data_IF_949398335123
#
_entry.id   IF_949398335123
#
_cell.length_a   1.000
_cell.length_b   1.000
_cell.length_c   1.000
_cell.angle_alpha   90.00
_cell.angle_beta   90.00
_cell.angle_gamma   90.00
#
_symmetry.space_group_name_H-M   'P 1'
#
loop_
_entity.id
_entity.type
_entity.pdbx_description
1 polymer ?
#
# COMPACT_ATOMS: atom_id res chain seq x y z
N UNK A 1 8.90 1.21 6.31
CA UNK A 1 8.87 2.90 5.10
C UNK A 1 7.67 2.86 5.61
N UNK A 2 7.82 4.29 5.98
CA UNK A 2 6.40 4.93 6.78
C UNK A 2 6.09 4.87 8.18
N UNK A 3 7.46 4.18 8.55
CA UNK A 3 7.60 3.77 9.99
C UNK A 3 7.75 4.71 11.42
N UNK A 4 6.53 5.19 11.78
CA UNK A 4 7.24 6.46 13.01
C UNK A 4 5.65 6.63 13.29
N UNK A 5 4.31 6.83 12.19
CA UNK A 5 2.90 6.93 12.45
C UNK A 5 1.89 6.05 12.82
N UNK A 6 1.73 5.73 13.35
CA UNK A 6 0.32 4.61 13.89
C UNK A 6 -0.43 4.86 12.47
N UNK A 7 -0.91 3.86 11.95
CA UNK A 7 -1.37 3.86 11.07
C UNK A 7 -1.55 4.08 9.62
N UNK A 8 -0.36 4.97 9.13
CA UNK A 8 0.31 5.50 8.20
C UNK A 8 0.18 4.09 7.08
N UNK A 9 0.60 3.43 6.97
CA UNK A 9 1.57 2.16 5.89
C UNK A 9 -0.10 1.66 5.46
N UNK A 10 -0.94 1.36 6.62
CA UNK A 10 -2.50 0.78 6.31
C UNK A 10 -3.08 1.63 5.62
N UNK A 11 -2.75 3.19 5.97
CA UNK A 11 -3.81 4.46 5.13
C UNK A 11 -3.50 4.50 3.58
N UNK A 12 -1.91 4.52 3.92
CA UNK A 12 -1.33 4.40 2.21
C UNK A 12 -1.95 3.48 1.10
N UNK A 13 -1.98 2.19 1.74
CA UNK A 13 -2.28 0.85 1.18
C UNK A 13 -4.06 1.01 0.97
N UNK A 14 -5.06 1.20 1.84
CA UNK A 14 -5.85 1.83 1.68
C UNK A 14 -6.37 2.32 0.43
N UNK A 15 -5.92 3.57 0.26
CA UNK A 15 -5.86 4.93 -0.55
C UNK A 15 -5.32 4.26 -2.04
N UNK A 16 -4.21 4.01 -2.30
CA UNK A 16 -3.89 2.56 -3.18
C UNK A 16 -5.06 1.69 -4.22
N UNK A 17 -5.22 0.91 -2.58
CA UNK A 17 -6.07 -0.13 -3.11
C UNK A 17 -7.58 0.50 -3.91
N UNK A 18 -7.71 1.43 -3.21
CA UNK A 18 -9.54 2.04 -3.54
C UNK A 18 -9.09 2.77 -4.52
N UNK A 19 -7.79 3.53 -5.01
CA UNK A 19 -8.15 3.71 -6.51
C UNK A 19 -7.50 3.21 -7.56
N UNK A 20 -7.13 1.88 -7.47
CA UNK A 20 -6.82 0.85 -8.10
C UNK A 20 -8.84 0.18 -8.27
N UNK A 21 -9.03 0.24 -7.55
CA UNK A 21 -10.60 -0.64 -7.54
C UNK A 21 -11.40 0.69 -7.91
N UNK A 22 -11.18 1.66 -8.07
CA UNK A 22 -12.16 2.54 -9.06
C UNK A 22 -11.83 2.87 -9.82
N UNK A 23 -10.90 2.34 -10.59
CA UNK A 23 -10.12 2.39 -11.84
C UNK A 23 -11.06 1.11 -12.80
N UNK A 24 -11.43 0.19 -12.02
CA UNK A 24 -11.20 -1.24 -12.53
C UNK A 24 -13.10 -1.04 -12.31
N UNK A 25 -13.57 -0.70 -13.58
CA UNK A 25 -14.70 -0.25 -13.77
C UNK A 25 -16.16 -1.83 -14.16
N UNK A 26 -15.53 -2.71 -13.78
CA UNK A 26 -15.89 -4.11 -14.05
C UNK A 26 -15.61 -5.19 -12.91
N UNK A 27 -16.76 -5.56 -12.55
CA UNK A 27 -16.45 -7.03 -11.94
C UNK A 27 -15.32 -8.03 -12.29
N UNK A 28 -13.87 -7.88 -12.19
CA UNK A 28 -12.69 -8.86 -12.65
C UNK A 28 -12.27 -9.13 -11.60
N UNK A 29 -11.48 -10.06 -11.76
CA UNK A 29 -11.22 -10.72 -10.58
C UNK A 29 -9.69 -9.77 -9.75
N UNK A 30 -9.59 -8.72 -10.59
CA UNK A 30 -8.57 -7.70 -9.74
C UNK A 30 -9.56 -6.61 -8.69
N UNK A 31 -10.69 -6.67 -9.10
CA UNK A 31 -11.83 -5.40 -8.36
C UNK A 31 -12.06 -6.14 -7.41
N UNK A 32 -12.43 -7.53 -7.28
CA UNK A 32 -12.97 -8.64 -5.60
C UNK A 32 -11.64 -8.78 -4.75
N UNK A 33 -10.28 -8.82 -5.69
CA UNK A 33 -9.23 -9.04 -4.57
C UNK A 33 -8.88 -7.55 -4.12
N UNK A 34 -9.25 -6.39 -4.87
CA UNK A 34 -9.42 -5.02 -4.10
C UNK A 34 -10.49 -4.79 -2.86
N UNK A 35 -11.55 -5.47 -2.87
CA UNK A 35 -12.48 -5.11 -2.75
C UNK A 35 -11.92 -6.12 -0.85
N UNK A 36 -11.58 -7.20 -1.04
CA UNK A 36 -10.84 -8.37 0.11
C UNK A 36 -10.22 -7.23 1.03
N UNK A 37 -9.13 -6.57 0.54
CA UNK A 37 -8.32 -6.14 1.24
C UNK A 37 -8.31 -4.59 1.56
N UNK A 38 -9.32 -4.05 0.75
CA UNK A 38 -9.55 -2.67 1.89
C UNK A 38 -10.57 -3.11 2.78
N UNK A 39 -11.84 -3.89 2.83
CA UNK A 39 -12.14 -4.75 3.88
C UNK A 39 -11.53 -5.30 5.19
N UNK A 40 -10.23 -5.88 4.68
CA UNK A 40 -9.26 -6.14 5.81
C UNK A 40 -8.51 -5.20 6.16
N UNK A 41 -8.35 -4.11 5.62
CA UNK A 41 -7.06 -3.09 5.97
C UNK A 41 -8.41 -2.10 6.99
N UNK A 42 -9.37 -1.80 6.58
CA UNK A 42 -9.92 -1.15 7.17
C UNK A 42 -10.50 -1.46 8.61
N UNK A 43 -10.79 -2.90 8.83
CA UNK A 43 -11.23 -3.44 10.14
C UNK A 43 -9.66 -3.36 10.87
N UNK A 44 -8.60 -3.67 9.80
CA UNK A 44 -7.50 -3.54 10.75
C UNK A 44 -6.46 -2.36 11.34
N UNK A 45 -7.24 -1.18 10.10
CA UNK A 45 -7.30 0.17 10.76
C UNK A 45 -7.87 0.87 12.26
N UNK A 46 -9.36 0.57 11.89
CA UNK A 46 -9.62 0.46 13.13
C UNK A 46 -9.54 0.18 14.88
N UNK A 47 -8.56 -0.88 14.37
CA UNK A 47 -7.51 -1.62 15.82
C UNK A 47 -6.38 -1.21 15.83
N UNK A 48 -5.82 -0.45 14.94
CA UNK A 48 -4.34 0.05 14.70
C UNK A 48 -4.54 1.20 15.22
N UNK A 49 -5.69 2.33 14.95
CA UNK A 49 -6.06 3.81 15.14
C UNK A 49 -6.30 3.96 16.50
N UNK A 50 -6.08 4.98 17.26
CA UNK A 50 -6.32 5.69 18.23
C UNK A 50 -7.68 6.30 18.49
N UNK A 51 -8.66 5.93 17.29
CA UNK A 51 -9.52 5.99 16.94
C UNK A 51 -10.79 6.06 18.70
N UNK A 52 -11.44 6.01 19.20
CA UNK A 52 -12.62 6.52 19.85
C UNK A 52 -12.35 6.15 21.40
N UNK A 53 -11.16 7.06 21.69
CA UNK A 53 -10.99 6.78 22.92
C UNK A 53 -9.80 6.06 23.78
N UNK A 54 -9.73 5.12 22.75
CA UNK A 54 -8.23 3.69 22.88
C UNK A 54 -6.79 5.18 23.11
N UNK A 55 -6.54 4.71 24.32
CA UNK A 55 -5.10 4.85 24.33
C UNK A 55 -3.44 4.71 24.18
N UNK A 56 -4.32 3.24 23.77
CA UNK A 56 -2.68 2.69 22.95
C UNK A 56 -3.24 1.89 21.39
N UNK A 57 -2.30 1.73 20.67
CA UNK A 57 -2.79 0.76 19.57
C UNK A 57 -2.89 -0.97 20.13
N UNK A 58 -3.91 -1.53 19.62
CA UNK A 58 -4.31 -2.28 19.92
C UNK A 58 -3.93 -3.68 19.00
N UNK A 59 -3.37 -3.60 17.77
CA UNK A 59 -2.83 -4.49 16.85
C UNK A 59 -1.73 -3.81 16.01
N UNK A 60 -0.70 -3.86 15.80
CA UNK A 60 0.35 -3.93 14.96
C UNK A 60 -0.14 -4.38 13.37
N UNK A 61 0.67 -3.93 12.46
CA UNK A 61 0.30 -4.59 11.31
C UNK A 61 2.07 -5.65 11.26
N UNK A 62 3.01 -5.58 11.67
CA UNK A 62 4.26 -6.10 11.65
C UNK A 62 5.09 -6.04 10.66
N UNK A 63 6.11 -6.70 10.64
CA UNK A 63 7.06 -6.69 9.10
C UNK A 63 6.28 -7.70 8.37
N UNK A 64 5.92 -8.95 8.59
CA UNK A 64 4.82 -9.32 7.35
C UNK A 64 3.86 -8.73 7.44
N UNK A 65 2.68 -8.18 7.72
CA UNK A 65 1.78 -7.44 7.49
C UNK A 65 2.07 -6.62 6.28
N UNK A 66 3.54 -5.66 6.74
CA UNK A 66 3.56 -4.92 5.80
C UNK A 66 4.20 -4.62 4.42
N UNK A 67 5.15 -6.14 4.57
CA UNK A 67 5.66 -7.09 3.21
C UNK A 67 4.55 -7.13 2.79
N UNK A 68 3.23 -8.24 3.20
CA UNK A 68 2.20 -8.26 2.27
C UNK A 68 1.70 -7.09 1.26
N UNK A 69 1.42 -6.83 2.20
CA UNK A 69 0.47 -5.02 1.57
C UNK A 69 1.48 -4.79 0.42
N UNK A 70 2.51 -4.44 1.04
CA UNK A 70 3.44 -4.12 -0.29
C UNK A 70 3.51 -4.80 -1.95
N UNK A 71 3.73 -6.23 -1.37
CA UNK A 71 3.82 -7.11 -2.19
C UNK A 71 2.42 -6.96 -2.99
N UNK A 72 1.04 -7.25 -2.60
CA UNK A 72 -0.15 -7.42 -3.27
C UNK A 72 -0.26 -6.12 -4.08
N UNK A 73 -0.01 -4.84 -3.55
CA UNK A 73 0.60 -3.63 -4.58
C UNK A 73 1.00 -3.48 -5.49
N UNK A 74 2.01 -4.10 -5.58
CA UNK A 74 2.95 -4.39 -6.32
C UNK A 74 2.44 -4.74 -7.87
N UNK A 75 2.08 -6.40 -6.94
CA UNK A 75 1.11 -7.24 -8.40
C UNK A 75 -0.24 -6.34 -8.48
N UNK A 76 -0.99 -5.68 -8.00
CA UNK A 76 -1.83 -5.22 -8.41
C UNK A 76 -1.84 -4.34 -9.98
N UNK A 77 -1.10 -3.44 -9.16
CA UNK A 77 -0.18 -3.01 -10.01
C UNK A 77 0.56 -2.68 -11.81
N UNK A 78 1.21 -3.86 -11.35
CA UNK A 78 1.71 -4.69 -12.52
C UNK A 78 0.13 -5.37 -13.34
N UNK A 79 -0.40 -6.08 -12.67
CA UNK A 79 -1.75 -6.38 -13.87
C UNK A 79 -2.63 -5.50 -14.17
N UNK A 80 -2.93 -4.38 -13.45
CA UNK A 80 -3.48 -3.20 -14.56
C UNK A 80 -3.28 -2.42 -15.38
N UNK A 81 -1.77 -2.81 -15.49
CA UNK A 81 -1.15 -1.37 -16.41
C UNK A 81 -0.26 -2.42 -17.51
N UNK A 82 -0.15 -3.45 -17.16
CA UNK A 82 0.66 -4.42 -18.38
C UNK A 82 -0.33 -5.54 -18.94
N UNK A 83 -0.20 -6.12 -20.37
CA UNK A 83 -1.03 -7.24 -20.68
C UNK A 83 -1.73 -6.82 -22.07
N UNK A 84 -2.75 -7.45 -22.00
CA UNK A 84 -3.60 -7.02 -23.31
C UNK A 84 -4.79 -6.27 -22.89
N UNK A 85 -4.92 -6.85 -21.82
CA UNK A 85 -6.62 -6.17 -20.77
C UNK A 85 -6.30 -4.73 -19.66
N UNK A 86 -4.91 -4.34 -20.11
CA UNK A 86 -4.83 -2.79 -19.19
C UNK A 86 -5.73 -2.01 -18.97
N UNK A 87 -5.79 -1.68 -18.33
CA UNK A 87 -7.07 -0.50 -17.90
C UNK A 87 -6.33 0.84 -17.55
N UNK A 88 -5.22 1.06 -17.08
CA UNK A 88 -4.28 2.06 -17.21
C UNK A 88 -2.62 2.05 -17.84
N UNK A 89 -2.42 3.62 -18.11
CA UNK A 89 -1.24 3.25 -17.97
C UNK A 89 -0.57 2.91 -17.61
N UNK A 90 0.79 2.64 -17.95
CA UNK A 90 2.08 2.46 -16.56
C UNK A 90 2.60 3.65 -16.37
N UNK A 91 2.82 5.06 -16.67
CA UNK A 91 2.34 6.43 -16.51
C UNK A 91 1.78 7.05 -15.58
N UNK A 92 -0.05 6.50 -15.62
CA UNK A 92 -0.33 7.03 -13.93
C UNK A 92 -0.63 6.07 -13.12
N UNK A 93 0.33 5.02 -13.12
CA UNK A 93 0.29 4.05 -12.04
C UNK A 93 2.02 4.82 -11.16
N UNK A 94 3.01 4.91 -11.75
CA UNK A 94 3.88 5.93 -11.56
C UNK A 94 3.18 7.15 -10.57
N UNK A 95 1.89 7.65 -10.72
CA UNK A 95 1.29 8.79 -10.02
C UNK A 95 0.82 8.46 -8.48
N UNK A 96 0.16 7.07 -9.14
CA UNK A 96 -0.73 6.06 -7.54
C UNK A 96 0.51 5.78 -6.75
N UNK A 97 1.39 5.38 -6.85
CA UNK A 97 2.46 4.92 -5.93
C UNK A 97 3.55 5.70 -5.70
N UNK A 98 3.39 7.16 -6.34
CA UNK A 98 4.15 7.87 -6.21
C UNK A 98 5.54 7.90 -4.85
N UNK A 99 4.26 7.88 -3.88
CA UNK A 99 4.67 8.35 -2.31
C UNK A 99 5.06 7.05 -1.58
N UNK A 100 5.10 6.05 -1.68
CA UNK A 100 5.78 5.12 -1.51
C UNK A 100 6.88 4.93 -2.01
N UNK A 101 6.53 4.89 -3.47
CA UNK A 101 8.15 4.85 -4.55
C UNK A 101 8.88 5.53 -3.53
N UNK A 102 8.73 6.94 -3.70
CA UNK A 102 9.39 7.91 -2.91
C UNK A 102 10.57 7.45 -1.62
N UNK A 103 9.35 7.01 -0.54
CA UNK A 103 9.98 6.55 0.37
C UNK A 103 11.13 5.31 0.56
N UNK A 104 10.35 4.43 -0.36
CA UNK A 104 11.60 3.52 -0.92
C UNK A 104 12.93 3.59 -1.43
N UNK A 105 12.89 4.32 -2.30
CA UNK A 105 14.27 5.09 -3.11
C UNK A 105 14.99 6.31 -2.09
N UNK A 106 14.01 6.78 -0.73
CA UNK A 106 14.81 7.80 -0.17
C UNK A 106 15.23 6.69 1.04
N UNK A 107 15.00 5.49 1.66
CA UNK A 107 15.39 4.64 2.51
C UNK A 107 16.46 3.56 1.74
N UNK A 108 16.50 3.18 0.36
CA UNK A 108 17.74 2.73 -0.42
C UNK A 108 18.72 3.44 -0.23
N UNK A 109 18.58 4.77 -0.71
CA UNK A 109 19.72 5.87 -1.10
C UNK A 109 19.97 6.01 0.69
N UNK A 110 19.56 6.13 1.63
CA UNK A 110 19.88 6.51 3.25
C UNK A 110 20.75 5.45 3.06
N UNK A 111 20.04 4.22 2.89
CA UNK A 111 21.31 2.52 3.16
C UNK A 111 22.60 2.82 2.65
N UNK A 112 22.63 2.89 1.72
CA UNK A 112 23.88 2.69 0.72
C UNK A 112 24.33 3.63 1.11
N UNK A 113 24.55 5.47 1.24
CA UNK A 113 25.19 5.84 2.04
C UNK A 113 25.61 5.76 3.59
N UNK A 114 25.07 4.84 4.54
CA UNK A 114 25.35 4.34 5.48
C UNK A 114 26.71 3.63 5.40
N UNK A 115 26.10 2.61 4.49
CA UNK A 115 27.06 1.32 4.25
C UNK A 115 28.64 2.00 3.48
N UNK A 116 28.82 3.45 3.16
CA UNK A 116 30.04 3.66 2.94
C UNK A 116 30.81 4.47 3.49
N UNK A 117 30.33 4.59 5.06
CA UNK A 117 31.02 4.96 6.04
C UNK A 117 31.50 4.59 7.20
N UNK A 118 31.59 3.03 7.01
CA UNK A 118 31.82 2.12 7.42
C UNK A 118 33.44 1.39 7.00
#
# INVERSE_FOLDING_TARGET
MVDGLDGAAGGVSLIIMSLIFALTTNISQISTICLIFISAIIAFLFFNMRIFGRKKATVFLGDSGSMLLGFTICYLVISVSQGENRVISPVTVLWIIGLPLIDAVCIMLRRIKKTEVS
#
